data_IF_551410004535
#
_entry.id   IF_551410004535
#
_cell.length_a   1.000
_cell.length_b   1.000
_cell.length_c   1.000
_cell.angle_alpha   90.00
_cell.angle_beta   90.00
_cell.angle_gamma   90.00
#
_symmetry.space_group_name_H-M   'P 1'
#
loop_
_entity.id
_entity.type
_entity.pdbx_description
1 polymer ?
#
# COMPACT_ATOMS: atom_id res chain seq x y z
N UNK A 1 -2.57 -20.64 -34.15
CA UNK A 1 -1.63 -19.37 -34.36
C UNK A 1 -1.28 -19.57 -32.45
N UNK A 2 -0.16 -19.86 -31.84
CA UNK A 2 0.23 -19.44 -30.79
C UNK A 2 0.03 -18.31 -29.95
N UNK A 3 -1.07 -17.89 -29.40
CA UNK A 3 -1.49 -16.91 -28.20
C UNK A 3 -0.31 -16.55 -27.38
N UNK A 4 0.25 -15.03 -27.64
CA UNK A 4 1.22 -14.78 -27.31
C UNK A 4 0.49 -13.84 -25.85
N UNK A 5 1.13 -13.70 -24.83
CA UNK A 5 0.72 -13.47 -23.37
C UNK A 5 0.48 -12.03 -23.49
N UNK A 6 1.45 -11.40 -24.17
CA UNK A 6 0.87 -10.08 -24.62
C UNK A 6 -0.15 -9.73 -24.93
N UNK A 7 -0.80 -10.23 -26.03
CA UNK A 7 -2.46 -9.99 -26.48
C UNK A 7 -3.11 -10.59 -26.02
N UNK A 8 -3.26 -11.25 -25.19
CA UNK A 8 -4.18 -11.35 -23.89
C UNK A 8 -3.95 -10.37 -22.55
N UNK A 9 -2.33 -10.45 -21.99
CA UNK A 9 -2.78 -8.76 -21.67
C UNK A 9 -3.13 -7.24 -21.92
N UNK A 10 -3.04 -7.23 -23.10
CA UNK A 10 -3.77 -5.82 -23.62
C UNK A 10 -4.94 -5.89 -23.91
N UNK A 11 -5.81 -7.53 -23.92
CA UNK A 11 -6.88 -7.32 -24.04
C UNK A 11 -7.67 -7.03 -22.24
N UNK A 12 -7.48 -7.56 -21.86
CA UNK A 12 -7.47 -7.54 -19.97
C UNK A 12 -7.79 -6.26 -19.64
N UNK A 13 -6.22 -5.24 -20.37
CA UNK A 13 -6.50 -4.08 -20.34
C UNK A 13 -7.26 -2.86 -20.58
N UNK A 14 -7.80 -3.51 -22.29
CA UNK A 14 -8.81 -3.10 -22.76
C UNK A 14 -10.41 -3.13 -22.13
N UNK A 15 -10.35 -4.14 -21.16
CA UNK A 15 -12.10 -4.54 -21.03
C UNK A 15 -11.94 -3.98 -19.36
N UNK A 16 -10.91 -3.53 -19.12
CA UNK A 16 -10.92 -2.83 -17.33
C UNK A 16 -10.68 -4.07 -16.54
N UNK A 17 -10.00 -5.35 -16.77
CA UNK A 17 -9.86 -6.27 -15.89
C UNK A 17 -8.70 -5.78 -15.04
N UNK A 18 -9.24 -6.12 -13.81
CA UNK A 18 -8.20 -6.21 -12.72
C UNK A 18 -6.91 -7.38 -13.00
N UNK A 19 -7.05 -8.89 -13.30
CA UNK A 19 -6.48 -9.66 -13.12
C UNK A 19 -6.43 -10.38 -14.52
N UNK A 20 -5.99 -10.90 -14.69
CA UNK A 20 -5.85 -12.60 -16.23
C UNK A 20 -5.47 -13.46 -15.43
N UNK A 21 -6.34 -14.48 -15.56
CA UNK A 21 -5.84 -16.10 -15.24
C UNK A 21 -5.67 -17.14 -15.98
N UNK A 22 -4.29 -17.72 -16.13
CA UNK A 22 -3.96 -18.47 -17.31
C UNK A 22 -4.12 -20.12 -16.62
N UNK A 23 -4.66 -20.90 -16.71
CA UNK A 23 -4.26 -22.42 -16.24
C UNK A 23 -4.31 -23.18 -17.45
N UNK A 24 -3.86 -24.32 -17.22
CA UNK A 24 -4.05 -25.77 -17.91
C UNK A 24 -4.98 -26.36 -17.65
N UNK A 25 -5.64 -26.81 -19.75
CA UNK A 25 -7.04 -27.28 -19.14
C UNK A 25 -8.53 -26.58 -19.24
N UNK A 26 -8.27 -24.77 -19.45
CA UNK A 26 -9.49 -24.09 -19.17
C UNK A 26 -9.04 -23.01 -20.60
N UNK A 27 -9.99 -22.31 -21.02
CA UNK A 27 -10.07 -20.94 -21.44
C UNK A 27 -9.10 -20.11 -20.83
N UNK A 28 -8.62 -19.29 -21.27
CA UNK A 28 -8.04 -18.16 -19.95
C UNK A 28 -9.44 -17.11 -19.42
N UNK A 29 -9.43 -16.54 -18.51
CA UNK A 29 -10.12 -16.06 -17.79
C UNK A 29 -9.79 -14.49 -17.12
N UNK A 30 -10.69 -13.37 -17.44
CA UNK A 30 -10.54 -12.07 -16.52
C UNK A 30 -11.12 -11.59 -15.71
N UNK A 31 -10.89 -11.40 -14.60
CA UNK A 31 -11.60 -10.66 -13.81
C UNK A 31 -12.25 -9.13 -13.99
N UNK A 32 -13.46 -8.96 -14.14
CA UNK A 32 -14.10 -7.75 -14.29
C UNK A 32 -15.02 -7.61 -13.12
N UNK A 33 -15.00 -6.09 -12.28
CA UNK A 33 -15.73 -5.95 -11.61
C UNK A 33 -16.12 -6.88 -10.29
N UNK A 34 -15.22 -7.23 -10.52
CA UNK A 34 -15.21 -9.03 -9.45
C UNK A 34 -15.13 -10.42 -9.81
N UNK A 35 -15.83 -10.38 -10.98
CA UNK A 35 -16.67 -11.23 -11.87
C UNK A 35 -15.77 -11.92 -12.54
N UNK A 36 -15.33 -13.50 -12.47
CA UNK A 36 -14.49 -14.19 -13.20
C UNK A 36 -15.59 -14.17 -14.76
N UNK A 37 -14.87 -14.04 -15.87
CA UNK A 37 -15.36 -13.90 -16.92
C UNK A 37 -14.36 -14.60 -18.22
N UNK A 38 -14.96 -15.59 -18.84
CA UNK A 38 -13.89 -16.24 -19.68
C UNK A 38 -14.01 -15.70 -20.95
N UNK A 39 -12.76 -15.72 -21.48
CA UNK A 39 -12.03 -15.32 -22.98
C UNK A 39 -13.14 -16.19 -23.92
N UNK A 40 -13.36 -16.15 -24.83
CA UNK A 40 -14.32 -16.58 -25.92
C UNK A 40 -12.56 -17.36 -26.61
N UNK A 41 -11.80 -17.91 -26.25
CA UNK A 41 -10.64 -18.97 -26.74
C UNK A 41 -10.55 -20.18 -26.57
N UNK A 42 -10.09 -21.09 -27.31
CA UNK A 42 -9.88 -22.40 -26.79
C UNK A 42 -9.43 -22.80 -25.36
N UNK A 43 -9.52 -23.97 -24.89
CA UNK A 43 -8.82 -24.28 -23.70
C UNK A 43 -7.00 -24.27 -24.07
N UNK A 44 -6.23 -23.54 -22.72
CA UNK A 44 -4.91 -23.70 -23.04
C UNK A 44 -4.75 -25.17 -22.24
N UNK A 45 -3.32 -25.41 -23.23
CA UNK A 45 -2.67 -26.42 -21.94
C UNK A 45 -1.47 -26.27 -20.94
N UNK A 46 -1.50 -27.02 -20.71
CA UNK A 46 -0.09 -27.12 -19.78
C UNK A 46 1.04 -25.97 -20.56
N UNK A 47 1.17 -27.13 -21.37
CA UNK A 47 2.37 -26.39 -22.80
C UNK A 47 2.56 -24.98 -22.93
N UNK A 48 1.40 -24.12 -23.44
CA UNK A 48 1.50 -22.98 -23.66
C UNK A 48 1.25 -22.78 -22.01
N UNK A 49 0.96 -22.45 -20.79
CA UNK A 49 0.64 -21.59 -20.15
C UNK A 49 1.84 -21.44 -19.70
N UNK A 50 2.62 -22.93 -19.40
CA UNK A 50 4.17 -22.90 -19.34
C UNK A 50 5.14 -21.76 -20.52
N UNK A 51 4.77 -21.90 -21.22
CA UNK A 51 5.36 -21.37 -22.41
C UNK A 51 5.28 -19.85 -22.45
N UNK A 52 4.30 -19.58 -21.99
CA UNK A 52 3.67 -17.79 -21.97
C UNK A 52 4.36 -17.21 -20.38
N UNK A 53 4.79 -17.94 -19.68
CA UNK A 53 5.36 -17.95 -18.23
C UNK A 53 6.86 -17.73 -18.55
N UNK A 54 7.36 -18.35 -19.14
CA UNK A 54 8.53 -18.84 -19.51
C UNK A 54 9.36 -17.43 -19.90
N UNK A 55 8.49 -17.52 -21.01
CA UNK A 55 8.78 -15.73 -22.15
C UNK A 55 8.76 -14.61 -21.55
N UNK A 56 8.02 -14.39 -20.11
CA UNK A 56 8.35 -13.12 -19.20
C UNK A 56 9.29 -13.03 -18.03
N UNK A 57 9.71 -14.19 -17.82
CA UNK A 57 10.38 -14.73 -16.46
C UNK A 57 12.26 -14.40 -17.13
N UNK A 58 12.79 -13.51 -16.19
CA UNK A 58 14.43 -13.78 -16.41
C UNK A 58 15.18 -15.15 -15.47
N UNK A 59 16.10 -15.39 -15.82
CA UNK A 59 17.01 -16.43 -15.51
C UNK A 59 17.11 -17.02 -14.19
N UNK A 60 16.71 -15.90 -12.95
CA UNK A 60 16.73 -16.45 -11.78
C UNK A 60 15.30 -16.86 -11.51
N UNK A 61 14.26 -15.65 -11.84
CA UNK A 61 12.54 -16.36 -11.48
C UNK A 61 12.92 -17.83 -12.58
N UNK A 62 12.96 -18.28 -13.64
CA UNK A 62 12.58 -19.28 -13.78
C UNK A 62 13.47 -20.42 -13.23
N UNK A 63 14.40 -19.88 -12.87
CA UNK A 63 14.78 -21.22 -11.40
C UNK A 63 14.39 -21.24 -10.53
N UNK A 64 13.85 -20.42 -9.49
CA UNK A 64 12.71 -20.08 -8.75
C UNK A 64 11.35 -21.25 -8.72
N UNK A 65 11.27 -20.72 -10.15
CA UNK A 65 10.11 -21.18 -10.45
C UNK A 65 10.56 -22.98 -10.61
N UNK A 66 11.06 -23.40 -11.34
CA UNK A 66 11.87 -24.57 -11.45
C UNK A 66 11.82 -25.24 -9.78
N UNK A 67 12.40 -24.80 -9.17
CA UNK A 67 13.21 -24.97 -7.76
C UNK A 67 11.69 -25.02 -6.71
N UNK A 68 11.03 -23.99 -6.27
CA UNK A 68 9.93 -24.00 -5.37
C UNK A 68 8.62 -24.28 -5.98
N UNK A 69 7.93 -24.33 -7.41
CA UNK A 69 7.18 -24.59 -8.16
C UNK A 69 6.31 -23.37 -7.83
N UNK A 70 6.69 -22.50 -7.91
CA UNK A 70 6.09 -21.00 -7.77
C UNK A 70 6.55 -19.97 -7.38
N UNK A 71 6.61 -18.88 -7.78
CA UNK A 71 7.00 -17.30 -8.31
C UNK A 71 6.19 -16.29 -8.02
N UNK A 72 6.70 -15.07 -7.56
CA UNK A 72 6.28 -13.86 -7.32
C UNK A 72 7.52 -12.65 -8.08
N UNK A 73 6.73 -11.96 -9.19
CA UNK A 73 7.49 -11.09 -9.73
C UNK A 73 6.65 -9.77 -10.86
N UNK A 74 7.23 -8.75 -10.98
CA UNK A 74 6.71 -8.01 -11.81
C UNK A 74 7.33 -7.49 -13.58
N UNK A 75 6.28 -7.39 -14.13
CA UNK A 75 6.59 -6.71 -15.46
C UNK A 75 5.85 -5.77 -16.31
N UNK A 76 6.33 -5.27 -17.16
CA UNK A 76 5.84 -3.55 -17.58
C UNK A 76 5.99 -4.09 -18.98
N UNK A 77 4.92 -3.90 -19.66
CA UNK A 77 5.00 -3.85 -21.08
C UNK A 77 4.47 -2.41 -21.50
N UNK A 78 5.41 -1.83 -21.96
CA UNK A 78 5.56 -0.39 -22.12
C UNK A 78 4.45 -0.06 -23.08
N UNK A 79 4.22 1.43 -22.54
CA UNK A 79 2.84 2.00 -23.08
C UNK A 79 1.76 1.06 -22.97
N UNK A 80 1.65 -0.34 -22.09
CA UNK A 80 0.29 -0.57 -21.67
C UNK A 80 0.19 -0.57 -20.51
N UNK A 81 0.82 -1.64 -19.81
CA UNK A 81 0.62 -1.57 -17.94
C UNK A 81 1.83 -2.39 -17.53
N UNK A 82 1.90 -1.77 -16.48
CA UNK A 82 2.70 -2.95 -15.89
C UNK A 82 1.55 -3.95 -14.65
N UNK A 83 2.44 -5.24 -14.60
CA UNK A 83 1.46 -6.45 -14.05
C UNK A 83 2.74 -7.27 -12.82
N UNK A 84 1.73 -7.47 -11.59
CA UNK A 84 2.50 -8.21 -10.54
C UNK A 84 1.61 -9.75 -11.69
N UNK A 85 2.95 -10.62 -11.43
CA UNK A 85 2.79 -11.99 -11.69
C UNK A 85 2.67 -12.91 -10.62
N UNK A 86 1.85 -13.59 -10.10
CA UNK A 86 2.04 -15.24 -9.66
C UNK A 86 1.73 -16.37 -10.26
N UNK A 87 2.76 -16.91 -10.61
CA UNK A 87 3.13 -18.09 -11.34
C UNK A 87 3.00 -19.65 -10.23
N UNK A 88 2.43 -20.40 -10.43
CA UNK A 88 2.21 -21.55 -9.30
C UNK A 88 2.01 -22.54 -10.68
N UNK A 89 2.48 -23.98 -10.19
CA UNK A 89 1.85 -25.18 -10.51
C UNK A 89 0.80 -25.73 -9.47
N UNK A 90 -0.24 -26.47 -10.51
CA UNK A 90 -1.52 -27.32 -10.00
C UNK A 90 -1.78 -28.55 -10.41
N UNK A 91 -2.68 -29.13 -10.42
CA UNK A 91 -3.05 -30.65 -10.79
C UNK A 91 -3.06 -30.81 -12.42
N UNK A 92 -3.62 -29.32 -12.70
CA UNK A 92 -3.40 -29.88 -14.25
C UNK A 92 -2.49 -28.94 -14.81
N UNK A 93 -0.90 -28.43 -14.10
CA UNK A 93 -0.08 -28.13 -14.56
C UNK A 93 0.87 -26.76 -14.16
N UNK A 94 1.01 -25.99 -15.34
CA UNK A 94 1.10 -24.63 -14.74
C UNK A 94 -0.04 -23.66 -14.82
N UNK A 95 0.09 -22.59 -13.76
CA UNK A 95 -0.75 -21.40 -13.95
C UNK A 95 -0.64 -20.00 -13.60
N UNK A 96 -0.70 -19.03 -13.80
CA UNK A 96 -0.46 -17.55 -13.62
C UNK A 96 -1.88 -16.93 -13.34
N UNK A 97 -1.66 -15.86 -12.47
CA UNK A 97 -2.65 -15.06 -12.65
C UNK A 97 -1.51 -13.48 -12.39
N UNK A 98 -1.99 -12.89 -13.38
CA UNK A 98 -1.79 -11.13 -13.71
C UNK A 98 -2.58 -10.02 -13.10
N UNK A 99 -2.12 -9.48 -12.10
CA UNK A 99 -2.83 -8.23 -12.09
C UNK A 99 -2.59 -6.89 -12.18
N UNK A 100 -3.20 -6.55 -13.11
CA UNK A 100 -3.16 -5.27 -13.62
C UNK A 100 -2.69 -3.79 -12.54
N UNK A 101 -1.82 -3.15 -12.41
CA UNK A 101 -1.35 -2.33 -12.06
C UNK A 101 -1.41 -0.70 -12.36
N UNK A 102 -2.54 0.13 -11.87
CA UNK A 102 -2.65 0.99 -12.56
C UNK A 102 -1.54 1.97 -13.27
N UNK A 103 -1.90 2.66 -14.67
CA UNK A 103 -0.31 3.21 -14.41
C UNK A 103 -0.62 4.32 -14.43
N UNK A 104 -1.61 5.02 -14.00
CA UNK A 104 -2.19 6.66 -13.37
C UNK A 104 -2.53 6.66 -12.12
N UNK A 105 -1.14 7.68 -11.28
CA UNK A 105 -1.76 7.88 -9.98
C UNK A 105 -2.48 9.34 -9.45
N UNK A 106 -3.35 8.71 -9.13
CA UNK A 106 -4.65 9.40 -8.97
C UNK A 106 -3.87 10.89 -7.70
N UNK A 107 -4.70 12.44 -7.83
CA UNK A 107 -4.23 13.25 -7.10
C UNK A 107 -4.83 13.01 -5.39
N UNK A 108 -4.23 13.55 -4.52
CA UNK A 108 -5.02 13.90 -3.39
C UNK A 108 -6.50 14.63 -3.34
N UNK A 109 -6.34 15.39 -4.04
CA UNK A 109 -8.14 15.93 -4.66
C UNK A 109 -8.77 14.95 -5.35
N UNK A 110 -8.31 14.24 -6.31
CA UNK A 110 -8.99 12.99 -7.08
C UNK A 110 -9.76 12.26 -6.02
N UNK A 111 -8.69 11.75 -4.77
CA UNK A 111 -9.11 11.11 -3.70
C UNK A 111 -10.05 11.78 -2.68
N UNK A 112 -10.47 12.38 -3.25
CA UNK A 112 -11.40 13.25 -1.76
C UNK A 112 -10.20 13.32 -0.46
N UNK A 113 -8.70 13.08 -0.65
CA UNK A 113 -8.21 13.23 0.45
C UNK A 113 -8.44 14.05 1.91
N UNK A 114 -8.36 14.20 2.94
CA UNK A 114 -8.78 15.75 4.00
C UNK A 114 -7.53 16.19 3.91
N UNK A 115 -7.68 17.26 3.81
CA UNK A 115 -6.48 18.66 3.32
C UNK A 115 -4.97 18.54 4.54
N UNK A 116 -5.61 18.03 5.74
CA UNK A 116 -4.29 17.33 6.21
C UNK A 116 -2.97 16.75 5.75
N UNK A 117 -3.82 15.82 4.61
CA UNK A 117 -2.83 14.94 4.21
C UNK A 117 -1.95 15.40 3.04
N UNK A 118 -1.94 16.62 2.57
CA UNK A 118 -0.94 17.41 2.07
C UNK A 118 0.09 18.19 2.67
N UNK A 119 -0.64 18.89 3.83
CA UNK A 119 0.17 18.80 5.42
C UNK A 119 1.29 18.02 5.67
N UNK A 120 0.92 16.78 6.22
CA UNK A 120 1.57 15.81 6.22
C UNK A 120 2.39 15.66 5.51
N UNK A 121 2.55 15.55 3.90
CA UNK A 121 3.22 14.85 2.79
C UNK A 121 4.27 16.26 2.81
N UNK A 122 4.24 16.96 3.62
CA UNK A 122 5.57 18.45 3.39
C UNK A 122 5.95 18.38 4.32
N UNK A 123 6.03 17.86 5.54
CA UNK A 123 6.62 17.83 6.64
C UNK A 123 7.85 17.65 6.49
N UNK A 124 8.85 18.39 6.95
CA UNK A 124 10.57 18.33 7.02
C UNK A 124 11.40 16.66 7.34
N UNK A 125 10.94 16.53 7.82
CA UNK A 125 11.03 14.65 9.37
C UNK A 125 10.02 14.28 10.12
N UNK A 126 10.07 13.13 9.90
CA UNK A 126 9.12 12.35 11.16
C UNK A 126 8.73 11.03 10.24
N UNK A 127 7.59 10.52 10.99
CA UNK A 127 6.82 9.18 10.33
C UNK A 127 5.64 9.66 10.64
N UNK A 128 4.88 9.37 8.90
CA UNK A 128 3.97 9.21 8.80
C UNK A 128 3.64 7.70 8.13
N UNK A 129 1.96 7.26 8.91
CA UNK A 129 1.61 5.50 8.97
C UNK A 129 0.56 5.90 8.47
N UNK A 130 0.32 5.00 7.17
CA UNK A 130 -0.97 4.87 6.36
C UNK A 130 -1.04 2.92 6.91
N UNK A 131 -1.89 2.81 7.56
CA UNK A 131 -2.61 1.32 8.09
C UNK A 131 -3.84 0.95 7.90
N UNK A 132 -4.48 -0.22 7.62
CA UNK A 132 -5.54 -0.64 6.89
C UNK A 132 -5.60 -2.26 6.80
N UNK A 133 -6.43 -3.10 6.73
CA UNK A 133 -6.65 -4.13 5.80
C UNK A 133 -6.38 -4.17 4.26
N UNK A 134 -5.55 -5.59 4.04
CA UNK A 134 -5.38 -5.36 2.19
C UNK A 134 -6.67 -4.80 1.65
N UNK A 135 -5.99 -4.63 0.81
CA UNK A 135 -7.05 -3.43 -0.02
C UNK A 135 -8.02 -2.97 0.03
N UNK A 136 -7.68 -2.01 1.28
CA UNK A 136 -8.50 -0.47 1.95
C UNK A 136 -7.46 0.52 1.06
N UNK A 137 -6.43 0.50 -0.45
CA UNK A 137 -6.26 1.54 -0.29
C UNK A 137 -4.59 2.19 -0.10
N UNK A 138 -3.93 1.90 0.78
CA UNK A 138 -3.28 1.97 1.60
C UNK A 138 -2.37 2.99 0.11
N UNK A 139 -1.63 2.10 -0.54
CA UNK A 139 -0.57 1.92 -1.99
C UNK A 139 -0.82 3.47 -2.30
N UNK A 140 -2.19 3.24 -2.81
CA UNK A 140 -2.74 4.21 -3.90
C UNK A 140 -3.10 5.94 -3.11
N UNK A 141 -3.44 5.80 -1.63
CA UNK A 141 -2.75 7.18 -0.55
C UNK A 141 -1.52 7.55 -0.73
N UNK A 142 -0.87 6.66 -0.34
CA UNK A 142 0.94 6.77 0.01
C UNK A 142 1.25 7.16 -1.87
N UNK A 143 1.07 6.28 -2.57
CA UNK A 143 1.19 7.21 -4.17
C UNK A 143 0.95 8.63 -4.30
N UNK A 144 -0.26 9.25 -3.89
CA UNK A 144 -0.83 10.11 -4.11
C UNK A 144 -0.03 11.48 -3.12
N UNK A 145 0.32 10.92 -1.91
CA UNK A 145 0.87 11.27 -1.15
C UNK A 145 2.53 11.69 -1.62
N UNK A 146 3.19 11.19 -2.05
CA UNK A 146 4.44 10.73 -2.53
C UNK A 146 4.62 11.89 -4.00
N UNK A 147 3.40 11.34 -4.77
CA UNK A 147 3.04 12.34 -5.80
C UNK A 147 2.94 13.99 -5.62
N UNK A 148 2.17 14.14 -4.61
CA UNK A 148 1.84 15.40 -3.97
C UNK A 148 3.95 16.44 -3.89
N UNK A 149 4.44 15.52 -3.00
CA UNK A 149 5.91 15.74 -2.64
C UNK A 149 6.81 16.15 -3.88
N UNK A 150 6.62 15.07 -4.84
CA UNK A 150 7.03 15.38 -6.35
C UNK A 150 6.65 16.58 -7.54
N UNK A 151 5.62 16.69 -6.99
CA UNK A 151 5.31 18.34 -7.97
C UNK A 151 5.68 19.43 -7.22
N UNK A 152 5.94 19.29 -5.85
CA UNK A 152 5.90 20.73 -4.56
C UNK A 152 7.78 20.89 -4.02
N UNK A 153 8.32 19.65 -4.08
CA UNK A 153 9.62 19.72 -3.50
C UNK A 153 10.33 19.69 -4.34
N UNK A 154 11.78 20.09 -4.47
CA UNK A 154 12.74 19.12 -5.17
C UNK A 154 13.85 18.66 -4.10
N UNK A 155 13.34 17.42 -4.06
CA UNK A 155 13.42 16.79 -3.14
C UNK A 155 14.35 15.14 -3.39
N UNK A 156 14.75 14.90 -3.05
CA UNK A 156 15.44 12.82 -3.15
C UNK A 156 14.04 11.79 -2.25
N UNK A 157 13.66 11.58 -3.24
CA UNK A 157 12.32 10.38 -2.81
C UNK A 157 13.02 8.89 -3.32
N UNK A 158 12.97 8.27 -2.17
CA UNK A 158 13.28 6.89 -2.19
C UNK A 158 12.08 5.98 -1.91
N UNK A 159 11.65 5.11 -2.49
CA UNK A 159 10.90 3.69 -2.06
C UNK A 159 11.35 2.94 -2.08
N UNK A 160 10.91 1.97 -1.20
CA UNK A 160 11.36 0.34 -1.03
C UNK A 160 10.16 -0.56 -1.13
N UNK A 161 9.88 -1.67 -1.70
CA UNK A 161 8.27 -1.76 -1.79
C UNK A 161 8.49 -2.96 -2.56
N UNK A 162 7.36 -3.91 -1.99
CA UNK A 162 7.42 -5.73 -2.52
C UNK A 162 5.91 -6.18 -2.99
N UNK A 163 6.05 -5.74 -4.21
CA UNK A 163 6.46 -4.60 -5.79
C UNK A 163 6.31 -3.45 -5.18
N UNK A 164 6.84 -2.68 -6.35
CA UNK A 164 6.13 -1.46 -6.79
C UNK A 164 5.13 -1.83 -7.64
N UNK A 165 3.91 -0.92 -6.52
CA UNK A 165 2.65 -0.78 -6.86
C UNK A 165 2.14 0.33 -7.99
N UNK A 166 2.66 1.67 -7.73
CA UNK A 166 2.56 2.78 -8.54
C UNK A 166 4.22 3.05 -9.35
N UNK A 167 4.06 3.56 -10.44
CA UNK A 167 5.78 3.90 -10.86
C UNK A 167 5.67 5.54 -10.61
N UNK A 168 6.67 6.39 -10.26
CA UNK A 168 6.46 7.37 -10.04
C UNK A 168 7.47 8.00 -11.41
N UNK A 169 7.38 8.92 -11.96
CA UNK A 169 8.04 9.66 -13.11
C UNK A 169 8.58 11.11 -12.21
N UNK A 170 10.30 10.79 -12.21
CA UNK A 170 10.72 12.36 -11.91
C UNK A 170 10.26 13.44 -12.00
N UNK A 171 9.38 14.55 -11.07
CA UNK A 171 8.96 15.36 -11.46
C UNK A 171 9.89 16.70 -11.06
N UNK A 172 9.65 17.55 -9.80
CA UNK A 172 10.47 18.23 -9.15
C UNK A 172 11.23 17.94 -8.08
N UNK A 173 11.21 16.76 -7.87
CA UNK A 173 11.81 15.86 -6.88
C UNK A 173 12.54 14.47 -7.61
N UNK A 174 13.56 13.93 -7.03
CA UNK A 174 14.23 12.89 -7.88
C UNK A 174 13.60 11.70 -7.09
N UNK A 175 12.77 10.98 -7.86
CA UNK A 175 12.44 9.77 -7.65
C UNK A 175 13.38 8.37 -7.90
N UNK A 176 13.47 7.39 -7.12
CA UNK A 176 13.95 6.11 -7.27
C UNK A 176 13.45 5.18 -6.16
N UNK A 177 12.68 4.01 -7.21
CA UNK A 177 12.13 3.47 -6.78
C UNK A 177 12.80 2.16 -6.61
N UNK A 178 13.16 1.35 -5.12
CA UNK A 178 13.45 -0.06 -5.34
C UNK A 178 12.65 -1.10 -5.36
N UNK A 179 12.40 -2.42 -5.76
CA UNK A 179 11.78 -3.43 -5.92
C UNK A 179 12.37 -4.53 -4.83
N UNK A 180 11.97 -5.24 -3.65
CA UNK A 180 12.41 -6.17 -3.27
C UNK A 180 13.11 -7.08 -4.36
N UNK A 181 13.85 -8.14 -3.94
CA UNK A 181 14.05 -9.08 -5.04
C UNK A 181 14.65 -8.79 -6.12
N UNK A 182 14.71 -7.45 -6.70
CA UNK A 182 14.28 -7.21 -8.32
C UNK A 182 15.92 -6.21 -8.09
N UNK A 183 15.56 -5.41 -6.87
CA UNK A 183 16.50 -4.05 -7.04
C UNK A 183 17.38 -3.90 -5.72
N UNK A 184 16.88 -4.95 -4.54
CA UNK A 184 17.86 -5.12 -3.57
C UNK A 184 17.25 -6.19 -3.03
N UNK A 185 17.70 -6.85 -1.91
CA UNK A 185 17.77 -8.04 -1.22
C UNK A 185 16.57 -8.19 -0.07
N UNK A 186 16.07 -7.20 0.34
CA UNK A 186 15.19 -7.06 1.23
C UNK A 186 14.94 -5.67 1.72
N UNK A 187 14.03 -5.24 2.86
CA UNK A 187 13.66 -4.24 3.16
C UNK A 187 15.15 -3.58 3.99
N UNK A 188 15.11 -4.06 5.10
CA UNK A 188 16.50 -3.95 5.55
C UNK A 188 17.67 -3.81 5.03
N UNK A 189 18.11 -4.23 4.35
CA UNK A 189 19.07 -3.71 3.34
C UNK A 189 19.32 -2.80 2.43
N UNK A 190 17.81 -2.36 1.97
CA UNK A 190 17.68 -1.03 1.29
C UNK A 190 17.50 0.09 1.77
N UNK A 191 16.84 -0.39 2.81
CA UNK A 191 16.84 1.00 4.30
C UNK A 191 17.67 1.66 4.79
N UNK A 192 19.37 0.06 5.15
CA UNK A 192 20.58 0.87 5.72
C UNK A 192 21.16 1.28 4.70
N UNK A 193 21.08 1.16 3.36
CA UNK A 193 21.60 1.76 2.26
C UNK A 193 20.94 3.01 2.38
N UNK A 194 19.83 3.06 2.39
CA UNK A 194 19.03 4.52 2.19
C UNK A 194 19.86 6.04 3.02
N UNK A 195 19.72 5.41 3.68
CA UNK A 195 20.91 6.87 4.70
C UNK A 195 21.91 7.20 4.19
N UNK A 196 23.03 6.43 3.58
CA UNK A 196 23.79 6.83 2.53
C UNK A 196 23.40 7.39 1.29
N UNK A 197 22.20 7.00 0.66
CA UNK A 197 21.80 7.72 -0.66
C UNK A 197 21.26 8.97 -1.09
N UNK A 198 21.17 9.88 0.70
CA UNK A 198 20.92 11.40 0.45
C UNK A 198 18.96 11.72 -0.05
N UNK A 199 18.89 10.91 1.01
CA UNK A 199 17.15 10.81 0.06
C UNK A 199 16.56 11.94 1.51
N UNK A 200 15.43 12.77 0.90
CA UNK A 200 14.62 13.52 2.15
C UNK A 200 13.57 12.80 2.47
N UNK A 201 13.28 12.13 1.68
CA UNK A 201 11.75 11.64 1.84
C UNK A 201 11.55 10.00 1.68
N UNK A 202 11.35 8.87 2.67
CA UNK A 202 11.73 7.75 2.35
C UNK A 202 10.33 6.49 2.65
N UNK A 203 10.07 6.10 1.54
CA UNK A 203 8.56 5.71 1.63
C UNK A 203 9.11 3.96 1.70
N UNK A 204 8.63 3.59 3.01
CA UNK A 204 8.69 1.79 3.48
C UNK A 204 7.62 1.10 2.97
N UNK A 205 6.98 0.34 2.27
CA UNK A 205 6.19 -0.32 1.44
C UNK A 205 5.02 -1.00 2.81
N UNK A 206 6.09 -2.36 3.61
CA UNK A 206 5.49 -2.29 4.74
C UNK A 206 6.40 -2.65 6.01
N UNK A 207 5.95 -2.25 7.08
CA UNK A 207 6.82 -2.31 8.66
C UNK A 207 6.89 -3.87 8.98
N UNK A 208 7.29 -4.74 8.62
CA UNK A 208 6.50 -6.14 9.24
C UNK A 208 7.78 -6.63 10.50
N UNK A 209 8.92 -6.09 10.55
CA UNK A 209 9.60 -7.10 11.53
C UNK A 209 10.42 -5.96 12.51
N UNK A 210 10.84 -6.30 13.49
CA UNK A 210 11.58 -5.17 14.35
C UNK A 210 12.65 -4.53 13.84
N UNK A 211 13.50 -5.17 13.02
CA UNK A 211 14.46 -3.99 11.81
C UNK A 211 14.01 -3.12 11.67
N UNK A 212 13.27 -3.83 10.25
CA UNK A 212 12.43 -3.00 9.36
C UNK A 212 12.01 -1.57 10.08
N UNK A 213 11.46 -1.64 11.55
CA UNK A 213 10.59 -0.48 12.04
C UNK A 213 11.57 0.07 12.43
N UNK A 214 12.85 -0.44 13.51
CA UNK A 214 13.71 0.45 13.83
C UNK A 214 14.45 1.35 13.36
N UNK A 215 14.59 0.66 12.00
CA UNK A 215 15.71 1.27 10.94
C UNK A 215 14.60 2.80 10.29
N UNK A 216 13.32 2.35 10.51
CA UNK A 216 12.34 3.52 10.06
C UNK A 216 12.32 4.42 11.19
N UNK A 217 12.26 4.09 12.47
CA UNK A 217 12.11 5.18 13.60
C UNK A 217 13.43 6.03 13.48
N UNK A 218 15.11 5.21 13.26
CA UNK A 218 15.60 6.17 13.08
C UNK A 218 16.06 6.85 11.86
N UNK A 219 15.15 6.37 10.63
CA UNK A 219 15.12 7.57 9.63
C UNK A 219 14.85 9.01 10.01
N UNK A 220 13.61 8.51 10.14
CA UNK A 220 12.54 9.30 11.00
C UNK A 220 13.37 10.55 12.14
N UNK A 221 14.11 10.42 13.22
CA UNK A 221 14.59 10.98 13.99
C UNK A 221 15.77 11.70 13.67
N UNK A 222 16.45 11.02 12.08
CA UNK A 222 17.78 11.78 12.06
C UNK A 222 17.27 12.46 11.02
N UNK A 223 16.32 13.01 10.78
CA UNK A 223 16.11 13.80 9.53
C UNK A 223 14.76 13.86 8.51
N UNK A 224 14.57 12.52 8.37
CA UNK A 224 14.18 11.96 6.91
C UNK A 224 12.74 12.42 7.25
N UNK A 225 11.57 12.22 6.33
CA UNK A 225 10.38 11.90 6.22
C UNK A 225 10.35 10.86 5.57
N UNK A 226 9.23 9.98 6.53
CA UNK A 226 9.30 8.32 6.34
C UNK A 226 8.17 8.23 6.37
N UNK A 227 7.67 7.40 5.27
CA UNK A 227 6.27 7.07 4.88
C UNK A 227 6.49 5.69 4.84
N UNK A 228 5.31 5.30 5.96
CA UNK A 228 5.28 3.50 5.97
C UNK A 228 3.84 2.74 6.09
N UNK A 229 3.58 1.92 5.76
CA UNK A 229 2.06 1.01 5.80
C UNK A 229 2.32 -0.10 7.28
N UNK A 230 1.47 -0.63 7.80
CA UNK A 230 1.04 -1.21 8.84
C UNK A 230 -0.78 -2.13 8.47
N UNK A 231 -0.86 -3.43 8.70
CA UNK A 231 -1.98 -4.17 8.61
C UNK A 231 -2.99 -3.70 9.58
N UNK A 232 -2.65 -2.91 10.57
CA UNK A 232 -3.47 -2.21 11.89
C UNK A 232 -5.27 -1.66 11.41
N UNK A 233 -5.90 -1.70 11.94
CA UNK A 233 -7.49 -1.30 11.57
C UNK A 233 -7.42 -0.15 12.59
N UNK A 234 -6.50 0.12 13.23
CA UNK A 234 -6.72 1.90 14.65
C UNK A 234 -5.33 2.37 14.76
N UNK A 235 -5.51 3.72 15.03
CA UNK A 235 -4.47 4.45 15.23
C UNK A 235 -3.88 3.89 16.41
N UNK A 236 -4.63 4.03 17.52
CA UNK A 236 -3.88 3.08 18.79
C UNK A 236 -3.31 2.04 18.63
N UNK A 237 -4.05 0.70 17.67
CA UNK A 237 -3.37 -0.37 17.74
C UNK A 237 -1.98 -0.42 17.05
N UNK A 238 -2.00 0.49 15.88
CA UNK A 238 -0.28 0.96 15.20
C UNK A 238 0.24 1.20 16.12
N UNK A 239 0.30 2.21 16.80
CA UNK A 239 1.17 2.35 18.25
C UNK A 239 1.77 1.14 19.29
N UNK A 240 0.07 0.59 19.61
CA UNK A 240 0.81 -0.94 20.18
C UNK A 240 1.72 -2.04 19.44
N UNK A 241 0.87 -2.41 17.95
CA UNK A 241 1.73 -3.24 17.20
C UNK A 241 3.40 -3.00 17.12
N UNK A 242 3.42 -1.58 16.82
CA UNK A 242 4.80 -0.95 16.42
C UNK A 242 5.67 -1.14 17.92
N UNK A 243 5.32 -1.25 19.54
CA UNK A 243 6.06 -1.45 20.32
C UNK A 243 6.05 -2.36 20.78
N UNK A 244 5.22 -3.54 20.74
CA UNK A 244 5.22 -4.81 20.95
C UNK A 244 6.00 -5.41 20.16
N UNK A 245 5.96 -5.29 19.10
CA UNK A 245 7.23 -6.50 18.53
C UNK A 245 8.87 -6.23 18.61
N UNK A 246 9.02 -5.50 19.58
CA UNK A 246 10.47 -5.17 20.81
C UNK A 246 10.65 -6.06 22.00
N UNK A 247 11.70 -6.58 22.30
CA UNK A 247 11.57 -7.00 23.56
C UNK A 247 11.12 -5.73 24.61
N UNK A 248 10.82 -6.18 25.92
CA UNK A 248 10.24 -5.68 26.98
C UNK A 248 11.80 -4.78 27.60
N UNK A 249 12.62 -4.77 27.24
CA UNK A 249 14.07 -4.17 27.61
C UNK A 249 14.45 -2.97 26.86
N UNK A 250 13.59 -2.72 25.68
CA UNK A 250 13.30 -2.11 24.62
C UNK A 250 12.47 -1.25 24.37
N UNK A 251 10.74 -1.54 25.22
CA UNK A 251 10.08 -0.68 24.78
C UNK A 251 9.86 0.64 25.34
N UNK A 252 10.35 1.16 25.88
CA UNK A 252 10.47 2.23 27.04
C UNK A 252 11.79 2.77 25.35
N UNK A 253 12.64 2.76 25.28
CA UNK A 253 13.04 3.30 23.99
C UNK A 253 12.18 3.89 23.16
N UNK A 254 11.72 2.82 22.36
CA UNK A 254 11.12 2.50 21.28
C UNK A 254 9.86 3.60 21.32
N UNK A 255 9.24 3.96 22.41
CA UNK A 255 8.03 4.49 22.72
C UNK A 255 8.78 6.11 22.71
N UNK A 256 9.82 6.41 23.32
CA UNK A 256 10.30 7.89 22.95
C UNK A 256 10.79 7.87 21.64
N UNK A 257 11.54 7.10 20.64
CA UNK A 257 11.73 7.75 19.53
C UNK A 257 10.44 7.43 18.98
N UNK A 258 9.57 6.78 19.05
CA UNK A 258 8.12 7.11 18.35
C UNK A 258 7.76 8.35 18.77
N UNK A 259 7.48 8.93 19.65
CA UNK A 259 6.59 9.79 20.49
C UNK A 259 7.20 11.29 19.55
N UNK A 260 8.74 10.98 19.51
CA UNK A 260 9.27 12.56 19.14
C UNK A 260 9.05 12.26 17.42
N UNK A 261 8.96 11.35 17.02
CA UNK A 261 8.88 11.12 15.14
C UNK A 261 7.53 11.40 14.84
N UNK A 262 6.82 10.72 15.86
CA UNK A 262 5.55 10.64 14.59
C UNK A 262 4.91 11.79 14.62
N UNK A 263 4.70 11.99 13.33
CA UNK A 263 3.37 12.91 12.77
C UNK A 263 2.19 12.77 12.88
N UNK A 264 2.17 11.25 11.81
CA UNK A 264 0.55 10.80 11.92
C UNK A 264 0.22 9.54 11.76
N UNK A 265 -0.65 9.13 12.24
CA UNK A 265 -1.52 7.30 11.72
C UNK A 265 -2.68 7.47 10.80
N UNK A 266 -2.71 7.48 9.76
CA UNK A 266 -4.12 7.47 9.17
C UNK A 266 -4.21 5.86 8.72
N UNK A 267 -5.14 5.40 9.23
CA UNK A 267 -6.11 4.01 9.72
C UNK A 267 -7.18 4.31 8.42
N UNK A 268 -7.21 3.41 7.34
CA UNK A 268 -8.07 3.40 6.39
C UNK A 268 -8.55 2.30 5.95
N UNK A 269 -9.95 3.20 5.32
CA UNK A 269 -10.79 1.45 4.84
C UNK A 269 -11.37 1.92 3.64
N UNK A 270 -11.44 1.18 2.90
CA UNK A 270 -12.38 1.58 1.79
C UNK A 270 -14.37 1.12 2.18
N UNK A 271 -15.23 1.85 1.44
CA UNK A 271 -16.49 1.64 1.47
C UNK A 271 -16.93 1.89 -0.05
N UNK A 272 -18.49 1.14 -0.13
CA UNK A 272 -18.70 0.96 -1.13
C UNK A 272 -19.79 2.35 -1.71
N UNK A 273 -19.62 3.18 -2.40
CA UNK A 273 -20.19 4.63 -2.87
C UNK A 273 -21.19 4.43 -3.62
N UNK A 274 -22.85 5.37 -2.89
CA UNK A 274 -23.71 4.70 -3.78
C UNK A 274 -23.50 5.76 -5.03
N UNK A 275 -23.99 4.98 -6.43
CA UNK A 275 -23.52 5.35 -7.41
C UNK A 275 -22.42 4.58 -8.47
N UNK A 276 -21.85 3.57 -7.27
CA UNK A 276 -20.69 2.95 -7.67
C UNK A 276 -19.51 3.45 -7.37
N UNK A 277 -18.47 2.50 -7.61
CA UNK A 277 -17.03 2.99 -6.88
C UNK A 277 -16.83 2.37 -5.40
N UNK A 278 -15.83 3.34 -5.04
CA UNK A 278 -14.98 3.67 -3.83
C UNK A 278 -14.96 4.35 -2.78
N UNK A 279 -14.84 5.00 -1.81
CA UNK A 279 -14.37 5.92 -1.01
C UNK A 279 -13.72 5.57 0.02
N UNK A 280 -12.61 6.42 0.37
CA UNK A 280 -11.38 5.82 1.28
C UNK A 280 -12.39 6.53 2.67
N UNK A 281 -12.65 5.55 3.99
CA UNK A 281 -13.37 6.39 5.21
C UNK A 281 -11.63 6.48 6.14
N UNK A 282 -11.19 7.07 6.92
CA UNK A 282 -10.13 7.38 7.59
C UNK A 282 -10.21 8.02 9.55
N UNK A 283 -9.05 7.34 10.25
CA UNK A 283 -9.10 7.57 11.26
C UNK A 283 -7.74 8.09 11.09
N UNK A 284 -7.90 9.20 11.79
CA UNK A 284 -6.51 10.34 11.64
C UNK A 284 -6.03 10.77 12.91
N UNK A 285 -5.14 10.30 13.34
CA UNK A 285 -4.69 10.53 14.64
C UNK A 285 -3.05 11.57 14.11
N UNK A 286 -2.60 12.75 14.92
CA UNK A 286 -1.86 13.44 15.11
C UNK A 286 -0.88 13.45 15.92
N UNK A 287 0.60 13.54 15.66
CA UNK A 287 1.27 13.29 16.78
C UNK A 287 1.46 15.09 17.08
N UNK A 288 0.44 15.29 18.26
CA UNK A 288 0.08 16.53 19.28
C UNK A 288 1.19 15.84 20.59
N UNK A 289 2.10 17.21 20.83
CA UNK A 289 2.14 17.23 22.47
C UNK A 289 1.43 16.53 23.36
N UNK A 290 0.38 16.12 23.17
CA UNK A 290 -0.61 14.99 24.25
C UNK A 290 -0.87 13.55 23.56
N UNK A 291 -0.82 13.32 22.36
CA UNK A 291 -0.52 12.05 21.77
C UNK A 291 0.75 11.43 21.82
N UNK A 292 1.59 12.60 22.13
CA UNK A 292 3.03 11.93 21.84
C UNK A 292 3.34 11.47 23.58
N UNK A 293 2.86 12.59 24.45
CA UNK A 293 3.10 12.10 25.88
C UNK A 293 2.15 10.63 26.18
N UNK A 294 1.15 10.45 25.46
CA UNK A 294 0.14 9.19 25.77
C UNK A 294 1.46 8.03 25.60
N UNK A 295 1.96 8.19 24.22
CA UNK A 295 2.86 7.31 23.66
C UNK A 295 3.86 6.52 24.45
N UNK A 296 4.83 7.98 25.45
CA UNK A 296 5.56 7.88 25.79
C UNK A 296 5.22 6.70 27.41
N UNK A 297 4.04 7.48 28.05
CA UNK A 297 3.48 6.88 29.16
C UNK A 297 2.87 5.49 28.88
N UNK A 298 2.49 5.01 27.38
CA UNK A 298 2.18 3.88 27.28
C UNK A 298 0.49 3.46 27.12
N UNK A 299 0.13 4.89 27.75
CA UNK A 299 -1.80 5.16 28.13
C UNK A 299 -2.47 4.99 26.60
N UNK A 300 -2.36 3.87 25.65
CA UNK A 300 -3.13 3.97 24.22
C UNK A 300 -4.30 4.37 24.15
N UNK A 301 -5.23 3.38 25.42
CA UNK A 301 -6.43 3.10 25.95
C UNK A 301 -7.22 5.09 25.53
N UNK A 302 -6.42 5.82 25.74
CA UNK A 302 -6.79 7.30 26.22
C UNK A 302 -6.51 8.09 25.22
N UNK A 303 -5.80 7.51 23.76
CA UNK A 303 -5.73 7.76 22.48
C UNK A 303 -7.18 8.27 21.70
N UNK A 304 -7.90 7.69 21.77
CA UNK A 304 -9.02 7.47 21.18
C UNK A 304 -10.13 8.54 21.32
N UNK A 305 -10.43 9.17 23.31
CA UNK A 305 -10.70 10.62 23.56
C UNK A 305 -9.87 11.29 22.69
N UNK A 306 -8.87 11.45 22.77
CA UNK A 306 -8.05 12.20 22.29
C UNK A 306 -7.92 13.01 20.71
N UNK A 307 -8.14 11.75 20.27
CA UNK A 307 -8.44 11.56 18.49
C UNK A 307 -9.72 12.23 18.73
N UNK A 308 -10.89 11.83 19.29
CA UNK A 308 -12.22 11.86 19.28
C UNK A 308 -12.54 13.75 19.11
N UNK A 309 -11.65 14.10 20.40
CA UNK A 309 -11.81 15.84 20.62
C UNK A 309 -10.98 16.70 19.59
N UNK A 310 -9.86 16.18 18.90
CA UNK A 310 -8.54 16.79 18.11
C UNK A 310 -8.93 17.04 16.84
N UNK A 311 -10.53 17.84 16.60
CA UNK A 311 -10.94 17.85 15.11
C UNK A 311 -10.13 19.28 14.95
N UNK A 312 -10.07 19.95 15.49
CA UNK A 312 -9.29 21.34 15.41
C UNK A 312 -7.87 21.63 14.58
N UNK A 313 -7.09 20.06 15.20
CA UNK A 313 -5.62 19.95 14.55
C UNK A 313 -5.94 18.76 13.00
N UNK A 314 -7.53 18.79 12.76
CA UNK A 314 -7.42 17.65 11.57
C UNK A 314 -7.55 15.69 12.11
N UNK A 315 -7.34 15.57 13.51
CA UNK A 315 -7.98 14.33 14.24
C UNK A 315 -9.37 14.20 13.66
N UNK A 316 -9.82 12.72 13.48
CA UNK A 316 -11.00 12.59 13.59
C UNK A 316 -11.09 10.73 13.65
N UNK A 317 -12.09 10.23 14.20
CA UNK A 317 -12.44 9.06 14.41
C UNK A 317 -12.94 8.67 13.08
N UNK A 318 -12.83 7.01 12.75
CA UNK A 318 -13.29 6.40 11.86
C UNK A 318 -14.91 6.73 11.97
N UNK A 319 -16.08 6.74 12.92
CA UNK A 319 -17.55 6.98 13.27
C UNK A 319 -17.12 8.62 12.73
N UNK A 320 -16.72 9.14 12.80
CA UNK A 320 -16.72 10.86 12.95
C UNK A 320 -16.84 11.14 11.50
N UNK A 321 -15.89 10.01 10.49
CA UNK A 321 -15.72 10.62 8.81
C UNK A 321 -16.84 9.61 8.54
N UNK A 322 -17.74 8.61 8.64
CA UNK A 322 -18.47 7.97 8.23
C UNK A 322 -20.10 8.89 8.30
N UNK A 323 -20.05 9.41 9.44
CA UNK A 323 -21.08 10.24 9.88
C UNK A 323 -21.33 11.60 8.87
N UNK A 324 -19.97 11.80 8.29
CA UNK A 324 -19.63 12.80 7.03
C UNK A 324 -19.98 12.56 6.02
N UNK A 325 -19.37 10.90 5.92
CA UNK A 325 -19.34 10.69 4.32
C UNK A 325 -21.25 10.20 3.82
N UNK A 326 -21.74 9.91 5.10
CA UNK A 326 -23.12 9.60 5.15
C UNK A 326 -24.20 10.91 5.03
N UNK A 327 -23.49 12.11 5.82
CA UNK A 327 -24.45 13.06 5.39
C UNK A 327 -24.19 14.00 4.07
N UNK A 328 -22.92 13.71 3.70
CA UNK A 328 -22.71 14.41 2.72
C UNK A 328 -23.51 13.28 0.67
N UNK A 329 -24.01 11.94 1.58
CA UNK A 329 -24.44 11.27 0.77
C UNK A 329 -23.70 9.90 -0.32
N UNK A 330 -22.79 10.09 0.33
CA UNK A 330 -21.47 9.07 -0.59
C UNK A 330 -21.69 8.14 -0.36
N UNK A 331 -21.98 7.36 1.27
CA UNK A 331 -22.42 6.32 1.60
C UNK A 331 -23.86 6.14 1.96
N UNK A 332 -24.45 4.83 2.33
CA UNK A 332 -25.91 4.57 2.66
C UNK A 332 -25.26 4.03 4.15
N UNK A 333 -26.61 3.91 4.82
CA UNK A 333 -26.29 3.68 6.49
C UNK A 333 -25.84 2.43 6.46
N UNK A 334 -26.37 1.39 6.30
CA UNK A 334 -25.67 -0.05 6.33
C UNK A 334 -24.39 -0.15 5.99
N UNK A 335 -23.42 0.24 5.01
CA UNK A 335 -22.22 0.62 4.85
C UNK A 335 -21.29 1.12 5.98
N UNK A 336 -22.40 2.32 6.40
CA UNK A 336 -21.79 2.86 7.14
C UNK A 336 -21.47 2.37 8.50
N UNK A 337 -22.82 1.66 8.87
CA UNK A 337 -23.02 0.49 10.27
C UNK A 337 -21.42 -0.66 9.84
N UNK A 338 -21.32 -0.93 9.27
CA UNK A 338 -21.00 -2.23 8.81
C UNK A 338 -19.31 -2.13 9.22
N UNK A 339 -19.06 -0.88 8.93
CA UNK A 339 -18.03 -0.27 9.25
C UNK A 339 -17.29 0.12 10.21
N UNK A 340 -18.58 0.95 11.11
CA UNK A 340 -18.50 1.65 12.43
C UNK A 340 -17.80 0.54 13.49
N UNK A 341 -16.68 1.49 14.45
CA UNK A 341 -16.36 0.88 15.29
C UNK A 341 -17.71 0.78 16.39
N UNK A 342 -18.50 1.87 16.74
CA UNK A 342 -19.45 1.64 17.55
C UNK A 342 -20.57 1.72 16.35
N UNK A 343 -21.40 0.53 16.39
CA UNK A 343 -22.69 0.28 15.37
C UNK A 343 -23.29 0.78 15.83
N UNK A 344 -24.08 1.00 16.76
CA UNK A 344 -24.92 1.51 17.30
C UNK A 344 -25.31 3.18 17.37
N UNK A 345 -24.40 3.76 16.69
CA UNK A 345 -24.34 5.30 16.67
C UNK A 345 -24.90 5.70 15.10
N UNK A 346 -25.07 4.49 14.20
CA UNK A 346 -25.82 4.06 12.99
C UNK A 346 -27.03 3.23 12.68
#
# INVERSE_FOLDING_TARGET
>A
MAVDVAQLLSFSVKNNASDLHLSGGVPPMIRVDGDMKRINMPALTHKDVNSMVYDIMNDKQRKDYEEFLETDFSFEIPKLARFRVNAFNQNRGSAAVFRTIPSAILSLDDLGAPKIFKDLAMHPRGIVLVTGPTGSGKSTTLAAMVDYVNDNKPDHILTIEDPIEFVHESKKSLVNQREVHRDTLGFNEALRSALREDPDVILVGELRDLETIRLALTAAETGHLVFGTLHTSSAAKTIDRIVDVFPAAEKEMVRAMLSESLRAVISQTLLKKIGGGRIAAHEIMIGTPAIRNLIREGKIAQMYSSIQTGGAVGMQTLDQNLHELMTKGLINKEEARFRAVNKENF
#
